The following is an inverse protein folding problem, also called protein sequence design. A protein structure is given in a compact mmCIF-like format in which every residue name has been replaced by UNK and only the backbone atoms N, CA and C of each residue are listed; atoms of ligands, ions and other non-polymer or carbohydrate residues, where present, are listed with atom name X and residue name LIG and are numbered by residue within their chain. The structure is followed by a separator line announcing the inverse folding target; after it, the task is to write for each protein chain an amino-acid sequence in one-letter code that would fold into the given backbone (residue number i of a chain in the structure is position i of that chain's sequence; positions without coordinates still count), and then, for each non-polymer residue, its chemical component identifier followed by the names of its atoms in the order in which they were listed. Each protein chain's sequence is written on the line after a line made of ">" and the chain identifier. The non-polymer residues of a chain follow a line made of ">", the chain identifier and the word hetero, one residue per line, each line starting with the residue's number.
data_IF_506388298027
#
_entry.id   IF_506388298027
#
_cell.length_a   1.000
_cell.length_b   1.000
_cell.length_c   1.000
_cell.angle_alpha   90.00
_cell.angle_beta   90.00
_cell.angle_gamma   90.00
#
_symmetry.space_group_name_H-M   'P 1'
#
loop_
_entity.id
_entity.type
_entity.pdbx_description
1 polymer ?
#
# COMPACT_ATOMS: atom_id res chain seq x y z
N UNK A 1 20.54 -20.92 10.33
CA UNK A 1 21.85 -21.19 8.98
C UNK A 1 21.18 -22.39 8.16
N UNK A 2 21.83 -23.22 9.01
CA UNK A 2 21.73 -24.70 7.79
C UNK A 2 20.58 -24.70 7.27
N UNK A 3 18.98 -24.67 7.82
CA UNK A 3 17.60 -24.48 7.00
C UNK A 3 18.05 -23.50 5.68
N UNK A 4 18.42 -22.55 5.88
CA UNK A 4 18.46 -21.22 4.59
C UNK A 4 19.41 -22.28 3.56
N UNK A 5 20.62 -22.68 4.52
CA UNK A 5 21.72 -23.38 3.27
C UNK A 5 21.07 -24.50 2.88
N UNK A 6 20.49 -25.28 3.02
CA UNK A 6 19.53 -26.41 2.73
C UNK A 6 18.75 -26.30 1.66
N UNK A 7 18.05 -24.40 1.56
CA UNK A 7 17.25 -24.61 1.08
C UNK A 7 17.94 -23.82 -0.60
N UNK A 8 18.73 -23.17 0.05
CA UNK A 8 19.84 -22.64 -1.40
C UNK A 8 20.35 -23.75 -2.18
N UNK A 9 20.67 -24.56 -1.66
CA UNK A 9 21.15 -25.59 -2.27
C UNK A 9 20.27 -26.67 -3.11
N UNK A 10 18.95 -27.17 -3.16
CA UNK A 10 17.65 -27.43 -3.00
C UNK A 10 17.60 -26.47 -4.18
N UNK A 11 17.51 -25.41 -4.36
CA UNK A 11 17.12 -24.22 -5.11
C UNK A 11 18.06 -24.65 -6.22
N UNK A 12 19.58 -24.27 -6.13
CA UNK A 12 20.39 -24.90 -7.27
C UNK A 12 20.81 -26.45 -7.74
N UNK A 13 20.00 -27.07 -6.88
CA UNK A 13 19.68 -28.18 -7.97
C UNK A 13 18.88 -28.00 -8.56
N UNK A 14 17.66 -27.81 -8.37
CA UNK A 14 16.32 -27.52 -9.15
C UNK A 14 16.49 -26.81 -10.41
N UNK A 15 17.32 -26.03 -10.11
CA UNK A 15 18.04 -24.63 -11.72
C UNK A 15 18.53 -25.87 -12.25
N UNK A 16 19.68 -26.52 -11.90
CA UNK A 16 20.43 -27.22 -12.44
C UNK A 16 19.57 -28.38 -13.64
N UNK A 17 18.98 -28.93 -12.84
CA UNK A 17 17.77 -30.40 -13.55
C UNK A 17 17.10 -29.85 -14.33
N UNK A 18 16.39 -28.09 -14.01
CA UNK A 18 15.48 -27.63 -15.47
C UNK A 18 16.35 -27.02 -16.28
N UNK A 19 17.67 -26.83 -16.31
CA UNK A 19 18.30 -26.45 -17.52
C UNK A 19 19.16 -28.07 -18.29
N UNK A 20 19.06 -28.95 -17.41
CA UNK A 20 18.92 -30.16 -18.59
C UNK A 20 18.24 -30.79 -18.52
N UNK A 21 16.79 -30.29 -18.58
CA UNK A 21 15.85 -30.57 -18.86
C UNK A 21 15.16 -30.10 -20.24
N UNK A 22 15.50 -28.93 -19.55
CA UNK A 22 15.12 -27.86 -21.06
C UNK A 22 15.97 -28.12 -22.40
N UNK A 23 17.12 -28.64 -21.65
CA UNK A 23 18.19 -29.23 -23.15
C UNK A 23 17.54 -30.48 -23.82
N UNK A 24 17.45 -30.88 -23.38
CA UNK A 24 16.99 -32.16 -23.65
C UNK A 24 15.87 -32.36 -24.39
N UNK A 25 14.75 -31.67 -24.22
CA UNK A 25 13.32 -31.73 -24.73
C UNK A 25 13.34 -31.20 -26.30
N UNK A 26 12.90 -31.73 -27.16
CA UNK A 26 13.04 -31.20 -28.40
C UNK A 26 12.25 -31.59 -28.94
N UNK A 27 10.99 -32.42 -28.72
CA UNK A 27 10.03 -33.24 -29.02
C UNK A 27 8.18 -32.03 -29.30
N UNK A 28 7.38 -32.20 -30.03
CA UNK A 28 6.21 -31.63 -29.64
C UNK A 28 5.49 -31.99 -28.73
N UNK A 29 5.41 -33.25 -28.70
CA UNK A 29 4.38 -33.58 -27.67
C UNK A 29 5.08 -33.61 -25.71
N UNK A 30 6.22 -32.87 -25.71
CA UNK A 30 6.55 -32.26 -24.85
C UNK A 30 6.76 -30.74 -24.20
N UNK A 31 6.50 -29.96 -25.41
CA UNK A 31 5.81 -28.55 -25.51
C UNK A 31 4.75 -28.43 -24.28
N UNK A 32 3.92 -29.20 -24.42
CA UNK A 32 2.46 -29.62 -23.59
C UNK A 32 2.76 -29.64 -22.19
N UNK A 33 3.80 -30.20 -21.87
CA UNK A 33 4.46 -30.07 -20.24
C UNK A 33 4.76 -29.37 -20.17
N UNK A 34 5.85 -28.52 -20.73
CA UNK A 34 6.22 -27.49 -19.91
C UNK A 34 5.46 -26.07 -20.11
N UNK A 35 3.88 -25.79 -21.24
CA UNK A 35 3.03 -25.22 -21.60
C UNK A 35 2.44 -24.87 -19.98
N UNK A 36 2.05 -26.32 -19.65
CA UNK A 36 1.15 -26.73 -18.10
C UNK A 36 2.62 -25.80 -16.80
N UNK A 37 3.39 -26.24 -16.73
CA UNK A 37 4.57 -26.08 -15.78
C UNK A 37 4.63 -24.08 -15.78
N UNK A 38 4.95 -23.99 -17.01
CA UNK A 38 5.05 -22.55 -17.18
C UNK A 38 3.41 -21.90 -16.48
N UNK A 39 2.16 -22.34 -16.97
CA UNK A 39 0.98 -21.86 -16.39
C UNK A 39 1.28 -22.10 -14.56
N UNK A 40 1.42 -23.18 -14.29
CA UNK A 40 1.86 -23.24 -12.95
C UNK A 40 2.86 -22.33 -12.22
N UNK A 41 3.99 -22.15 -12.93
CA UNK A 41 5.02 -20.94 -12.09
C UNK A 41 4.25 -19.67 -12.11
N UNK A 42 3.22 -18.92 -13.38
CA UNK A 42 2.74 -17.62 -13.76
C UNK A 42 1.68 -17.44 -12.36
N UNK A 43 1.36 -18.85 -12.28
CA UNK A 43 -0.11 -18.66 -10.88
C UNK A 43 0.67 -18.07 -9.69
N UNK A 44 1.73 -19.01 -9.50
CA UNK A 44 2.78 -18.86 -8.32
C UNK A 44 3.29 -17.52 -8.32
N UNK A 45 3.71 -17.06 -9.47
CA UNK A 45 5.02 -15.98 -9.25
C UNK A 45 6.48 -16.66 -9.06
N UNK A 46 6.72 -17.35 -10.03
CA UNK A 46 7.81 -18.21 -10.13
C UNK A 46 8.40 -17.45 -11.26
N UNK A 47 8.92 -16.58 -11.17
CA UNK A 47 10.02 -15.37 -12.86
C UNK A 47 11.28 -16.90 -12.88
N UNK A 48 11.84 -17.08 -12.13
CA UNK A 48 13.17 -17.59 -12.37
C UNK A 48 12.91 -18.85 -13.87
N UNK A 49 11.62 -19.91 -12.87
CA UNK A 49 11.25 -21.13 -14.08
C UNK A 49 10.55 -20.28 -15.01
N UNK A 50 10.00 -19.44 -15.16
CA UNK A 50 9.44 -18.68 -16.55
C UNK A 50 10.57 -18.36 -17.13
N UNK A 51 11.45 -17.20 -16.57
CA UNK A 51 12.36 -16.83 -17.79
C UNK A 51 13.15 -17.87 -18.17
N UNK A 52 13.70 -19.02 -17.60
CA UNK A 52 14.68 -20.25 -18.06
C UNK A 52 13.83 -21.15 -18.94
N UNK A 53 12.64 -21.37 -18.87
CA UNK A 53 11.96 -22.14 -19.99
C UNK A 53 11.86 -21.59 -21.11
N UNK A 54 11.37 -19.93 -20.86
CA UNK A 54 11.25 -19.45 -21.82
C UNK A 54 12.41 -18.29 -23.19
N UNK A 55 13.65 -18.91 -22.53
CA UNK A 55 15.09 -18.57 -23.06
C UNK A 55 15.04 -19.59 -23.55
N UNK A 56 15.40 -20.71 -23.17
CA UNK A 56 15.65 -22.22 -23.48
C UNK A 56 14.92 -22.47 -25.15
N UNK A 57 13.22 -22.12 -25.06
CA UNK A 57 12.31 -22.33 -25.82
C UNK A 57 11.10 -21.30 -25.89
N UNK A 58 11.87 -20.16 -26.93
CA UNK A 58 11.08 -19.15 -26.82
C UNK A 58 9.61 -18.85 -27.65
N UNK A 59 9.73 -19.95 -28.47
CA UNK A 59 7.70 -20.35 -29.21
C UNK A 59 7.09 -20.67 -28.29
N UNK A 60 7.67 -20.97 -27.10
CA UNK A 60 6.02 -21.26 -25.68
C UNK A 60 5.60 -19.95 -24.68
N UNK A 61 5.93 -19.06 -24.70
CA UNK A 61 5.75 -17.55 -24.38
C UNK A 61 4.27 -17.29 -25.45
N UNK A 62 4.27 -17.38 -26.57
CA UNK A 62 3.12 -17.53 -27.52
C UNK A 62 2.16 -18.77 -28.02
N UNK A 63 2.79 -19.73 -27.19
CA UNK A 63 1.87 -20.67 -27.03
C UNK A 63 0.43 -20.62 -26.52
N UNK A 64 -0.35 -20.25 -26.30
CA UNK A 64 -1.94 -20.40 -25.60
C UNK A 64 -2.36 -22.11 -26.28
N UNK A 65 -3.22 -22.37 -25.42
CA UNK A 65 -4.24 -23.23 -25.96
C UNK A 65 -4.99 -22.64 -26.34
N UNK A 66 -6.16 -23.51 -27.01
CA UNK A 66 -7.28 -22.31 -28.25
C UNK A 66 -8.27 -21.98 -26.75
N UNK A 67 -8.55 -22.49 -25.52
CA UNK A 67 -9.08 -21.58 -24.31
C UNK A 67 -8.15 -20.44 -23.94
N UNK A 68 -7.28 -20.84 -23.60
CA UNK A 68 -6.30 -19.54 -22.62
C UNK A 68 -5.17 -18.91 -23.53
N UNK A 69 -5.21 -18.20 -23.57
CA UNK A 69 -4.68 -17.11 -24.75
C UNK A 69 -2.92 -16.98 -23.98
N UNK A 70 -2.50 -16.96 -23.05
CA UNK A 70 -0.63 -17.14 -22.75
C UNK A 70 -0.38 -17.27 -21.40
N UNK A 71 0.51 -17.27 -21.16
CA UNK A 71 1.08 -17.33 -19.51
C UNK A 71 0.92 -15.67 -18.87
N UNK A 72 0.64 -14.29 -19.42
CA UNK A 72 0.83 -13.39 -18.87
C UNK A 72 -1.22 -12.74 -18.78
N UNK A 73 -1.86 -13.94 -19.39
CA UNK A 73 -3.46 -14.12 -18.55
C UNK A 73 -3.27 -14.57 -17.06
N UNK A 74 -2.90 -15.75 -16.52
CA UNK A 74 -2.83 -16.07 -15.39
C UNK A 74 -1.76 -15.37 -14.52
N UNK A 75 -0.93 -14.54 -14.52
CA UNK A 75 -0.13 -13.66 -13.78
C UNK A 75 -0.88 -12.63 -13.73
N UNK A 76 -1.84 -11.94 -14.32
CA UNK A 76 -2.92 -11.21 -14.10
C UNK A 76 -3.97 -11.92 -13.70
N UNK A 77 -4.79 -12.53 -13.72
CA UNK A 77 -5.83 -13.47 -12.47
C UNK A 77 -5.55 -13.95 -11.22
N UNK A 78 -4.24 -14.25 -11.27
CA UNK A 78 -3.49 -14.20 -9.76
C UNK A 78 -2.64 -12.96 -9.40
N UNK A 79 -3.04 -12.11 -10.02
CA UNK A 79 -2.10 -11.04 -9.27
C UNK A 79 -0.20 -11.57 -9.17
N UNK A 80 -0.02 -11.87 -9.61
CA UNK A 80 1.66 -11.64 -9.94
C UNK A 80 2.73 -11.02 -10.49
N UNK A 81 2.38 -10.02 -10.06
CA UNK A 81 3.04 -8.68 -10.64
C UNK A 81 4.55 -9.08 -11.11
N UNK A 82 5.59 -9.78 -10.23
CA UNK A 82 6.69 -10.06 -10.79
C UNK A 82 6.93 -10.80 -12.49
N UNK A 83 5.65 -11.26 -12.13
CA UNK A 83 5.44 -12.45 -13.81
C UNK A 83 5.26 -11.79 -14.25
N UNK A 84 4.38 -10.82 -14.52
CA UNK A 84 3.42 -9.78 -15.00
C UNK A 84 4.64 -8.54 -15.98
N UNK A 85 5.19 -8.02 -14.81
CA UNK A 85 6.41 -7.18 -15.46
C UNK A 85 7.26 -7.57 -16.35
N UNK A 86 7.49 -9.28 -16.76
CA UNK A 86 8.11 -9.31 -17.69
C UNK A 86 7.57 -8.91 -19.26
N UNK A 87 6.08 -8.87 -18.94
CA UNK A 87 5.68 -8.14 -20.70
C UNK A 87 6.15 -6.92 -20.91
N UNK A 88 7.02 -6.06 -20.11
CA UNK A 88 7.95 -4.85 -20.51
C UNK A 88 9.41 -5.13 -20.97
N UNK A 89 9.75 -6.76 -21.27
CA UNK A 89 10.77 -6.87 -22.05
C UNK A 89 10.59 -7.53 -23.31
N UNK A 90 9.25 -8.10 -24.06
CA UNK A 90 9.25 -8.75 -24.79
C UNK A 90 8.85 -7.96 -26.24
N UNK A 91 9.26 -8.22 -27.43
CA UNK A 91 9.26 -7.51 -28.22
C UNK A 91 7.81 -7.30 -29.49
N UNK A 92 7.54 -8.66 -28.43
CA UNK A 92 6.07 -8.84 -29.68
C UNK A 92 4.84 -8.58 -28.56
N UNK A 93 4.74 -7.99 -27.45
CA UNK A 93 3.79 -7.74 -26.73
C UNK A 93 2.65 -7.10 -26.90
N UNK A 94 2.55 -6.32 -27.95
CA UNK A 94 1.40 -6.24 -28.74
C UNK A 94 0.31 -7.53 -29.00
N UNK A 95 1.35 -8.64 -29.62
CA UNK A 95 0.26 -10.11 -29.75
C UNK A 95 -0.52 -10.39 -28.68
N UNK A 96 0.44 -10.46 -27.76
CA UNK A 96 0.05 -11.17 -26.26
C UNK A 96 -1.15 -10.42 -25.76
N UNK A 97 -1.26 -8.92 -25.85
CA UNK A 97 -2.40 -8.42 -25.47
C UNK A 97 -3.43 -8.33 -25.84
N UNK A 98 -3.38 -8.70 -27.15
CA UNK A 98 -4.33 -8.49 -27.84
C UNK A 98 -5.31 -9.55 -28.14
N UNK A 99 -5.11 -10.96 -27.28
CA UNK A 99 -5.83 -12.29 -27.66
C UNK A 99 -6.70 -12.26 -26.89
N UNK A 100 -7.73 -12.83 -26.84
CA UNK A 100 -8.87 -13.30 -25.94
C UNK A 100 -8.92 -15.09 -25.90
N UNK A 101 -9.55 -14.98 -25.02
CA UNK A 101 -9.81 -16.86 -24.32
C UNK A 101 -11.55 -16.60 -25.00
N UNK A 102 -12.21 -18.29 -24.69
CA UNK A 102 -13.03 -18.59 -25.35
C UNK A 102 -14.21 -17.33 -25.24
N UNK A 103 -14.29 -16.76 -24.14
CA UNK A 103 -16.05 -15.97 -23.75
C UNK A 103 -15.32 -14.59 -24.32
N UNK A 104 -14.52 -13.97 -25.36
CA UNK A 104 -13.77 -13.11 -25.80
C UNK A 104 -13.33 -11.89 -24.75
N UNK A 105 -13.10 -12.86 -23.47
CA UNK A 105 -12.28 -11.53 -22.93
C UNK A 105 -10.97 -11.63 -22.78
N UNK A 106 -10.32 -10.21 -23.17
CA UNK A 106 -9.06 -9.94 -23.00
C UNK A 106 -8.37 -9.85 -22.16
N UNK A 107 -7.18 -9.40 -22.03
CA UNK A 107 -6.33 -9.45 -20.76
C UNK A 107 -6.53 -8.40 -19.75
N UNK A 108 -7.52 -7.51 -20.14
CA UNK A 108 -8.03 -6.48 -19.14
C UNK A 108 -9.60 -6.67 -18.50
N UNK A 109 -10.49 -7.70 -19.02
CA UNK A 109 -11.18 -7.98 -18.69
C UNK A 109 -10.95 -8.84 -17.59
N UNK A 110 -9.94 -10.03 -17.70
CA UNK A 110 -8.88 -10.63 -16.65
C UNK A 110 -8.85 -9.63 -15.34
N UNK A 111 -8.28 -8.97 -15.23
CA UNK A 111 -7.68 -7.83 -14.47
C UNK A 111 -8.92 -7.15 -13.66
N UNK A 112 -10.32 -7.06 -14.51
CA UNK A 112 -11.22 -6.48 -14.23
C UNK A 112 -12.28 -7.27 -13.27
N UNK A 113 -12.01 -8.47 -13.38
CA UNK A 113 -12.52 -9.47 -12.39
C UNK A 113 -11.77 -9.71 -10.95
N UNK A 114 -12.59 -9.85 -9.69
CA UNK A 114 -12.17 -9.87 -8.36
C UNK A 114 -10.99 -10.57 -8.61
N UNK A 115 -9.44 -9.81 -7.50
CA UNK A 115 -8.44 -10.67 -7.23
C UNK A 115 -8.76 -12.03 -6.67
N UNK A 116 -8.63 -13.26 -6.38
CA UNK A 116 -8.48 -14.64 -5.32
C UNK A 116 -8.10 -13.84 -3.95
N UNK A 117 -8.67 -13.90 -3.04
CA UNK A 117 -9.13 -13.93 -2.04
C UNK A 117 -8.05 -13.97 -1.06
N UNK A 118 -7.06 -15.16 -1.29
CA UNK A 118 -5.74 -15.38 -1.05
C UNK A 118 -4.50 -14.04 -0.60
N UNK A 119 -4.73 -13.33 -2.69
CA UNK A 119 -4.22 -11.88 -2.52
C UNK A 119 -4.97 -11.12 -1.62
N UNK A 120 -6.07 -10.83 -2.19
CA UNK A 120 -6.74 -9.54 -1.27
C UNK A 120 -6.87 -9.56 0.11
N UNK A 121 -7.10 -11.07 0.74
CA UNK A 121 -6.46 -10.86 1.99
C UNK A 121 -5.30 -10.34 2.73
N UNK A 122 -4.13 -9.92 2.04
CA UNK A 122 -2.45 -9.69 2.04
C UNK A 122 -2.52 -8.45 2.66
N UNK A 123 -3.96 -7.49 1.61
CA UNK A 123 -3.94 -6.07 2.12
C UNK A 123 -4.35 -5.94 3.02
N UNK A 124 -4.25 -4.43 3.99
CA UNK A 124 -4.65 -4.18 4.55
C UNK A 124 -5.82 -3.18 4.29
N UNK A 125 -7.12 -3.74 4.72
CA UNK A 125 -8.11 -3.02 4.33
C UNK A 125 -8.78 -2.63 3.68
N UNK A 126 -10.04 -2.95 3.64
CA UNK A 126 -10.65 -2.61 1.90
C UNK A 126 -10.41 -1.71 0.84
N UNK A 127 -9.92 -0.29 1.84
CA UNK A 127 -9.86 1.00 0.27
C UNK A 127 -8.42 0.92 0.29
N UNK A 128 -7.63 -0.03 0.61
CA UNK A 128 -6.37 -0.18 0.46
C UNK A 128 -6.27 -1.64 -0.93
N UNK A 129 -7.25 -2.49 -0.68
CA UNK A 129 -7.26 -3.63 -1.70
C UNK A 129 -8.31 -3.16 -2.62
N UNK A 130 -9.06 -1.65 -2.65
CA UNK A 130 -9.69 -1.12 -4.04
C UNK A 130 -8.52 -0.82 -4.33
N UNK A 131 -7.82 0.38 -4.30
CA UNK A 131 -6.60 0.75 -4.53
C UNK A 131 -5.61 0.29 -5.22
N UNK A 132 -5.39 -1.41 -4.81
CA UNK A 132 -4.60 -2.22 -5.58
C UNK A 132 -4.72 -3.23 -6.74
N UNK A 133 -6.47 -3.18 -6.59
CA UNK A 133 -6.88 -4.05 -7.70
C UNK A 133 -7.08 -3.00 -9.27
N UNK A 134 -7.17 -1.37 -8.47
CA UNK A 134 -6.93 -0.20 -9.70
C UNK A 134 -6.08 0.20 -10.21
N UNK A 135 -5.17 -0.12 -9.10
CA UNK A 135 -3.44 -0.51 -10.07
C UNK A 135 -3.20 -1.39 -10.94
N UNK A 136 -3.41 -2.61 -10.55
CA UNK A 136 -3.33 -3.63 -11.73
C UNK A 136 -4.37 -3.32 -12.94
N UNK A 137 -5.74 -2.66 -12.66
CA UNK A 137 -6.18 -2.59 -14.05
C UNK A 137 -5.59 -1.36 -14.37
N UNK A 138 -4.82 -0.31 -14.23
CA UNK A 138 -4.43 0.53 -14.74
C UNK A 138 -2.97 0.53 -15.70
N UNK A 139 -2.10 -0.80 -14.66
CA UNK A 139 -0.99 -1.03 -15.40
C UNK A 139 -1.81 -2.15 -16.85
N UNK A 140 -2.30 -3.34 -16.21
CA UNK A 140 -2.68 -3.73 -17.86
C UNK A 140 -3.24 -2.55 -18.86
N UNK A 141 -3.82 -2.25 -18.39
CA UNK A 141 -4.52 -1.07 -19.36
C UNK A 141 -3.45 -0.09 -19.94
N UNK A 142 -1.99 0.09 -19.28
CA UNK A 142 -1.12 0.74 -20.30
C UNK A 142 -0.49 -0.01 -21.16
N UNK A 143 -0.64 -1.28 -21.16
CA UNK A 143 0.27 -2.45 -22.22
C UNK A 143 -0.76 -2.95 -23.51
N UNK A 144 -1.86 -2.59 -23.08
CA UNK A 144 -3.15 -3.09 -23.93
C UNK A 144 -3.79 -1.77 -24.95
N UNK A 145 -3.63 -2.09 -26.13
CA UNK A 145 -4.22 -1.51 -27.43
C UNK A 145 -5.25 -0.81 -26.99
N UNK A 146 -5.15 0.59 -27.36
CA UNK A 146 -6.72 1.53 -27.39
C UNK A 146 -8.35 0.28 -27.92
N UNK A 147 -7.82 -0.10 -29.14
CA UNK A 147 -8.70 -1.08 -29.30
C UNK A 147 -9.44 -2.02 -28.54
N UNK A 148 -8.87 -2.73 -27.48
CA UNK A 148 -9.21 -3.47 -27.21
C UNK A 148 -9.76 -3.13 -25.22
N UNK A 149 -9.69 -1.97 -25.06
CA UNK A 149 -9.96 -1.19 -24.11
C UNK A 149 -11.58 -0.92 -24.15
N UNK A 150 -11.92 -0.67 -25.44
CA UNK A 150 -13.31 -0.30 -25.50
C UNK A 150 -14.37 -1.56 -26.23
N UNK A 151 -13.29 -2.69 -26.18
CA UNK A 151 -14.19 -3.93 -26.78
C UNK A 151 -14.81 -4.48 -25.92
N UNK A 152 -15.85 -5.41 -26.40
CA UNK A 152 -16.78 -5.84 -25.67
C UNK A 152 -16.16 -7.58 -25.07
N UNK A 153 -16.47 -8.05 -24.29
CA UNK A 153 -16.84 -9.92 -24.01
C UNK A 153 -18.42 -10.55 -24.68
N UNK A 154 -18.29 -11.72 -25.14
CA UNK A 154 -19.22 -12.48 -25.17
C UNK A 154 -20.41 -11.79 -24.27
N UNK A 155 -20.68 -11.29 -23.34
CA UNK A 155 -21.58 -11.14 -22.60
C UNK A 155 -21.56 -9.24 -22.70
N UNK A 156 -21.22 -9.06 -23.77
CA UNK A 156 -21.40 -7.55 -23.97
C UNK A 156 -20.88 -6.80 -23.35
N UNK A 157 -20.17 -6.84 -21.94
CA UNK A 157 -19.46 -6.17 -21.69
C UNK A 157 -18.03 -5.54 -21.84
N UNK A 158 -17.70 -4.44 -21.49
CA UNK A 158 -16.63 -3.48 -21.68
C UNK A 158 -15.46 -3.85 -20.53
N UNK A 159 -14.15 -4.01 -20.08
CA UNK A 159 -13.25 -3.79 -19.41
C UNK A 159 -13.32 -3.26 -18.01
N UNK A 160 -14.02 -2.02 -18.34
CA UNK A 160 -14.74 -0.77 -17.14
C UNK A 160 -15.76 -1.62 -16.97
N UNK A 161 -16.61 -1.46 -17.38
CA UNK A 161 -18.32 -2.26 -17.11
C UNK A 161 -17.99 -3.26 -16.07
N UNK A 162 -17.02 -4.33 -16.62
CA UNK A 162 -16.72 -5.35 -15.71
C UNK A 162 -16.28 -5.48 -13.98
N UNK A 163 -15.59 -4.35 -14.43
CA UNK A 163 -14.35 -3.87 -13.20
C UNK A 163 -15.42 -3.40 -12.29
N UNK A 164 -16.68 -2.15 -12.52
CA UNK A 164 -17.64 -1.70 -11.90
C UNK A 164 -18.22 -2.51 -11.42
N UNK A 165 -18.68 -3.70 -11.78
CA UNK A 165 -19.64 -4.95 -11.18
C UNK A 165 -18.74 -5.47 -10.36
N UNK A 166 -17.54 -6.28 -11.06
CA UNK A 166 -16.85 -7.15 -10.31
C UNK A 166 -16.55 -6.51 -8.26
N UNK A 167 -16.19 -5.00 -8.69
CA UNK A 167 -15.67 -4.49 -7.77
C UNK A 167 -16.68 -3.97 -6.57
N UNK A 168 -17.77 -3.43 -6.99
CA UNK A 168 -18.99 -2.90 -6.20
C UNK A 168 -19.09 -3.28 -5.25
N UNK A 169 -18.93 -4.11 -4.14
CA UNK A 169 -19.20 -4.13 -3.16
C UNK A 169 -17.78 -4.40 -2.27
N UNK A 170 -16.46 -4.41 -2.68
CA UNK A 170 -15.42 -3.91 -2.32
C UNK A 170 -15.19 -2.42 -2.56
N UNK A 171 -16.37 -1.79 -3.15
CA UNK A 171 -15.61 -0.09 -3.16
C UNK A 171 -16.71 0.02 -2.42
N UNK A 172 -18.14 -0.41 -1.79
CA UNK A 172 -19.31 0.10 -0.85
C UNK A 172 -18.00 -0.05 0.29
N UNK A 173 -17.08 -1.13 0.63
CA UNK A 173 -16.19 -1.70 1.64
C UNK A 173 -15.12 -0.84 1.98
N UNK A 174 -14.47 -0.28 1.02
CA UNK A 174 -13.50 0.72 0.91
C UNK A 174 -13.83 1.99 1.27
N UNK A 175 -14.89 2.19 1.02
CA UNK A 175 -15.34 3.57 1.23
C UNK A 175 -16.24 3.92 2.82
N UNK A 176 -16.45 2.49 3.24
CA UNK A 176 -16.71 2.67 4.82
C UNK A 176 -15.73 3.06 5.44
N UNK A 177 -14.77 1.73 5.24
CA UNK A 177 -13.73 1.53 6.32
C UNK A 177 -12.85 2.86 6.15
N UNK A 178 -12.75 3.82 5.04
CA UNK A 178 -11.73 5.02 4.70
C UNK A 178 -12.40 5.93 5.64
N UNK A 179 -14.12 6.06 5.52
CA UNK A 179 -14.63 6.93 6.64
C UNK A 179 -14.77 6.67 7.93
N UNK A 180 -15.08 5.47 8.64
CA UNK A 180 -14.70 5.24 9.37
C UNK A 180 -13.63 5.37 10.12
N UNK A 181 -12.20 5.07 9.35
CA UNK A 181 -10.72 5.43 10.42
C UNK A 181 -10.88 7.06 10.05
N UNK A 182 -11.69 7.68 9.07
CA UNK A 182 -11.20 9.45 8.99
C UNK A 182 -12.15 9.94 10.13
N UNK A 183 -13.53 9.20 10.17
CA UNK A 183 -14.42 10.29 11.63
C UNK A 183 -13.80 9.50 13.09
N UNK A 184 -12.78 8.38 13.32
CA UNK A 184 -12.23 7.64 14.53
C UNK A 184 -10.90 8.68 14.79
N UNK A 185 -10.39 8.93 13.29
CA UNK A 185 -8.89 10.02 13.73
C UNK A 185 -9.57 11.16 13.40
N UNK A 186 -10.68 12.34 13.42
CA UNK A 186 -11.00 13.62 13.52
C UNK A 186 -11.79 13.59 14.95
N UNK A 187 -12.78 12.38 15.78
CA UNK A 187 -12.02 13.12 16.82
C UNK A 187 -11.29 13.15 17.38
N UNK A 188 -10.03 11.88 17.71
CA UNK A 188 -8.66 12.26 18.13
C UNK A 188 -8.20 13.70 17.83
N UNK A 189 -8.57 13.97 16.68
CA UNK A 189 -7.53 14.86 16.31
C UNK A 189 -8.32 16.18 16.89
N UNK A 190 -9.54 16.27 16.90
CA UNK A 190 -10.83 17.78 18.00
C UNK A 190 -10.11 17.56 19.22
N UNK A 191 -9.78 16.44 20.19
CA UNK A 191 -9.60 16.34 21.50
C UNK A 191 -8.29 16.69 21.84
N UNK A 192 -7.16 16.32 20.78
CA UNK A 192 -5.89 17.30 20.92
C UNK A 192 -6.04 18.79 20.80
N UNK A 193 -7.01 19.18 19.77
CA UNK A 193 -6.90 20.80 19.15
C UNK A 193 -7.52 21.18 20.76
N UNK A 194 -8.62 20.59 21.02
CA UNK A 194 -8.96 21.08 22.38
C UNK A 194 -8.57 20.85 23.63
N UNK A 195 -7.04 20.17 23.67
CA UNK A 195 -6.36 20.10 24.99
C UNK A 195 -5.57 20.81 24.89
N UNK A 196 -4.57 21.06 23.60
CA UNK A 196 -3.50 22.19 23.42
C UNK A 196 -4.21 23.30 23.55
N UNK A 197 -5.15 23.85 22.77
CA UNK A 197 -5.56 25.33 22.98
C UNK A 197 -6.16 25.41 24.36
N UNK A 198 -6.50 24.66 24.96
CA UNK A 198 -6.59 24.95 26.54
C UNK A 198 -5.27 25.14 27.58
N UNK A 199 -4.37 24.73 27.36
CA UNK A 199 -2.55 24.43 27.45
C UNK A 199 -2.29 25.94 27.30
N UNK A 200 -2.71 25.93 25.91
CA UNK A 200 -1.85 27.67 25.36
C UNK A 200 -2.62 28.62 26.21
N UNK A 201 -3.61 28.81 27.18
CA UNK A 201 -4.57 29.37 27.88
C UNK A 201 -4.07 29.48 28.88
N UNK A 202 -3.95 28.11 29.73
CA UNK A 202 -3.36 28.13 31.01
C UNK A 202 -1.93 27.31 31.05
N UNK A 203 -0.97 28.20 30.40
CA UNK A 203 0.14 27.84 30.90
C UNK A 203 0.69 28.01 31.94
N UNK A 204 1.87 27.28 32.13
CA UNK A 204 2.20 26.31 33.56
C UNK A 204 2.91 27.97 34.02
N UNK A 205 2.89 27.96 35.55
CA UNK A 205 2.50 29.00 36.45
C UNK A 205 1.98 30.03 36.19
N UNK A 206 1.37 30.30 35.08
CA UNK A 206 -0.14 31.12 34.85
C UNK A 206 1.00 32.82 34.60
N UNK A 207 0.11 34.17 34.69
CA UNK A 207 0.37 35.33 33.93
C UNK A 207 1.03 35.92 35.44
N UNK A 208 1.85 37.02 35.17
CA UNK A 208 2.00 37.96 36.12
C UNK A 208 1.06 39.25 36.50
N UNK A 209 0.53 39.45 36.80
CA UNK A 209 -0.70 40.26 37.47
C UNK A 209 -0.47 41.28 37.05
N UNK A 210 0.43 41.89 37.37
CA UNK A 210 0.87 43.33 36.75
C UNK A 210 1.35 43.60 35.32
N UNK A 211 1.78 42.59 34.51
CA UNK A 211 2.25 42.83 33.21
C UNK A 211 1.64 41.92 32.13
N UNK A 212 0.84 40.58 32.46
CA UNK A 212 -0.14 39.38 32.03
C UNK A 212 1.06 38.84 31.39
N UNK A 213 2.62 38.90 31.22
CA UNK A 213 3.00 38.23 30.56
C UNK A 213 3.02 36.98 31.10
N UNK A 214 3.76 35.34 30.63
CA UNK A 214 3.44 33.93 31.36
C UNK A 214 5.02 34.26 32.74
N UNK A 215 4.88 33.76 33.73
CA UNK A 215 5.48 34.08 34.75
C UNK A 215 7.40 33.09 34.23
N UNK A 216 7.10 32.19 33.81
CA UNK A 216 8.27 31.50 32.99
C UNK A 216 8.86 31.60 31.97
N UNK A 217 8.27 32.36 31.14
CA UNK A 217 8.77 32.92 29.76
C UNK A 217 10.46 32.68 29.62
N UNK A 218 11.19 33.23 30.59
CA UNK A 218 12.51 32.95 30.42
C UNK A 218 13.15 31.38 30.61
N UNK A 219 12.37 30.39 30.85
CA UNK A 219 12.97 28.60 31.10
C UNK A 219 13.00 28.41 29.98
N UNK A 220 13.75 27.36 29.76
CA UNK A 220 14.43 26.33 28.51
C UNK A 220 13.00 26.13 27.96
N UNK A 221 12.20 25.11 29.11
CA UNK A 221 11.08 24.34 29.33
C UNK A 221 10.06 24.75 28.62
N UNK A 222 9.84 26.15 29.26
CA UNK A 222 8.49 27.07 28.60
C UNK A 222 8.75 27.08 27.28
N UNK A 223 9.85 27.90 26.62
CA UNK A 223 10.10 27.80 25.11
C UNK A 223 9.23 26.30 24.35
N UNK A 224 9.85 25.14 24.82
CA UNK A 224 10.11 24.12 24.68
C UNK A 224 8.39 23.32 25.03
N UNK A 225 7.64 24.05 25.76
CA UNK A 225 6.20 23.81 25.97
C UNK A 225 5.37 24.80 25.37
N UNK A 226 6.06 25.97 24.59
CA UNK A 226 5.23 27.00 23.87
C UNK A 226 5.17 26.42 21.93
N UNK A 227 6.23 25.83 21.83
CA UNK A 227 6.66 25.75 20.65
C UNK A 227 6.04 24.25 20.10
N UNK A 228 6.36 23.39 21.25
CA UNK A 228 5.15 21.99 20.83
C UNK A 228 3.71 21.91 21.07
N UNK A 229 3.52 22.72 21.20
CA UNK A 229 1.56 23.41 22.01
C UNK A 229 1.38 23.89 20.57
N UNK A 230 2.02 24.92 20.17
CA UNK A 230 1.88 25.59 18.89
C UNK A 230 2.03 24.06 17.69
N UNK A 231 3.11 23.52 17.83
CA UNK A 231 2.95 22.63 16.68
C UNK A 231 1.85 21.54 16.86
N UNK A 232 1.85 21.06 18.03
CA UNK A 232 0.60 20.09 18.01
C UNK A 232 -0.55 20.35 17.34
N UNK A 233 -1.41 21.94 18.30
CA UNK A 233 -2.65 22.23 17.57
C UNK A 233 -2.33 22.66 15.88
N UNK A 234 -1.45 23.04 15.68
CA UNK A 234 -1.79 23.17 14.07
C UNK A 234 -1.33 22.07 13.63
N UNK A 235 -0.68 20.61 13.80
CA UNK A 235 -0.59 19.76 12.97
C UNK A 235 -1.79 18.70 13.38
N UNK A 236 -2.45 19.06 14.38
CA UNK A 236 -4.32 18.40 14.83
C UNK A 236 -4.93 19.29 14.10
N UNK A 237 -4.99 20.02 13.58
CA UNK A 237 -6.05 21.09 13.13
C UNK A 237 -5.58 20.44 11.47
N UNK A 238 -4.99 20.46 11.55
CA UNK A 238 -4.48 19.75 9.57
C UNK A 238 -4.49 18.32 9.77
N UNK A 239 -4.51 17.78 10.75
CA UNK A 239 -5.06 16.14 10.57
C UNK A 239 -6.53 16.50 10.16
N UNK A 240 -6.95 17.15 11.20
CA UNK A 240 -9.11 17.33 10.99
C UNK A 240 -9.34 17.77 9.53
N UNK A 241 -8.94 18.78 9.59
CA UNK A 241 -8.97 19.03 7.94
C UNK A 241 -8.98 18.12 6.76
N UNK A 242 -7.61 17.05 7.12
CA UNK A 242 -7.77 16.13 6.30
C UNK A 242 -8.79 15.23 5.99
N UNK A 243 -9.35 14.44 7.42
CA UNK A 243 -10.17 13.64 7.38
C UNK A 243 -11.85 14.12 7.25
N UNK A 244 -12.01 15.37 7.32
CA UNK A 244 -12.75 15.81 6.63
C UNK A 244 -12.94 16.16 5.34
N UNK A 245 -11.87 16.43 4.21
CA UNK A 245 -11.92 16.02 3.21
C UNK A 245 -11.50 14.97 2.72
N UNK A 246 -11.52 13.74 3.29
CA UNK A 246 -11.83 12.37 3.24
C UNK A 246 -13.58 12.44 3.20
N UNK A 247 -13.68 12.27 4.52
CA UNK A 247 -15.83 12.12 4.51
C UNK A 247 -16.27 13.60 3.66
N UNK A 248 -15.75 14.24 3.01
CA UNK A 248 -16.24 14.99 1.69
C UNK A 248 -16.49 14.46 0.61
N UNK A 249 -15.79 13.66 -0.12
CA UNK A 249 -14.88 13.38 -1.03
C UNK A 249 -16.45 12.75 -2.18
N UNK A 250 -16.00 12.43 -3.25
CA UNK A 250 -17.49 11.74 -4.02
C UNK A 250 -17.00 10.12 -4.22
N UNK A 251 -15.91 9.66 -3.58
CA UNK A 251 -15.89 8.53 -3.59
C UNK A 251 -16.00 7.39 -4.84
N UNK A 252 -15.81 8.04 -5.94
CA UNK A 252 -15.21 7.67 -7.00
C UNK A 252 -14.22 6.40 -7.25
N UNK A 253 -14.39 5.25 -8.18
CA UNK A 253 -13.02 4.33 -7.87
C UNK A 253 -11.74 5.03 -8.47
N UNK A 254 -11.87 5.92 -9.18
CA UNK A 254 -10.84 6.61 -9.85
C UNK A 254 -9.90 7.28 -8.37
N UNK A 255 -10.71 8.30 -7.55
CA UNK A 255 -10.48 8.79 -6.02
C UNK A 255 -9.46 7.57 -4.75
N UNK A 256 -9.74 6.07 -5.28
CA UNK A 256 -8.92 5.22 -4.47
C UNK A 256 -7.81 5.03 -4.95
N UNK A 257 -7.42 5.16 -6.21
CA UNK A 257 -5.89 5.31 -6.72
C UNK A 257 -4.72 6.37 -6.16
N UNK A 258 -5.02 7.13 -5.57
CA UNK A 258 -4.24 8.57 -4.97
C UNK A 258 -5.12 9.73 -4.03
N UNK A 259 -5.62 10.24 -4.28
CA UNK A 259 -6.32 11.19 -3.85
C UNK A 259 -6.58 10.72 -2.37
N UNK A 260 -7.63 9.80 -2.09
CA UNK A 260 -7.82 9.12 -0.91
C UNK A 260 -7.10 8.64 0.29
N UNK A 261 -6.23 7.61 -0.17
CA UNK A 261 -5.09 7.00 0.24
C UNK A 261 -4.23 8.45 0.54
N UNK A 262 -3.62 9.52 -0.23
CA UNK A 262 -2.79 10.95 -0.14
C UNK A 262 -3.48 11.39 1.14
N UNK A 263 -4.81 12.05 1.01
CA UNK A 263 -5.49 12.15 2.08
C UNK A 263 -5.14 11.73 3.37
N UNK A 264 -5.72 10.57 3.58
CA UNK A 264 -5.45 9.49 4.66
C UNK A 264 -4.13 9.67 5.28
N UNK A 265 -2.99 9.75 4.41
CA UNK A 265 -1.32 9.73 4.65
C UNK A 265 -1.12 10.92 5.78
N UNK A 266 -1.48 12.24 4.89
CA UNK A 266 -1.46 13.37 5.21
C UNK A 266 -2.43 13.54 6.73
N UNK A 267 -3.17 13.71 6.65
CA UNK A 267 -4.13 13.13 8.37
C UNK A 267 -3.65 12.13 9.07
N UNK A 268 -3.12 11.21 9.35
CA UNK A 268 -2.36 10.33 9.82
C UNK A 268 -0.87 10.81 10.39
N UNK A 269 -0.24 11.79 9.42
CA UNK A 269 1.63 12.39 9.36
C UNK A 269 0.93 13.24 10.71
N UNK A 270 0.08 14.24 10.10
CA UNK A 270 -0.39 15.28 11.05
C UNK A 270 -1.10 14.73 12.57
N UNK A 271 -1.63 13.87 12.54
CA UNK A 271 -2.10 13.32 13.85
C UNK A 271 -0.77 12.81 14.80
N UNK A 272 0.02 11.92 14.06
CA UNK A 272 1.28 11.40 14.11
C UNK A 272 2.27 12.33 15.26
N UNK A 273 2.46 14.06 14.49
CA UNK A 273 3.35 14.63 14.84
C UNK A 273 2.64 15.47 16.02
N UNK A 274 1.33 15.58 16.38
CA UNK A 274 0.47 16.39 17.08
C UNK A 274 0.63 15.70 18.58
N UNK A 275 0.45 14.48 18.77
CA UNK A 275 0.26 13.20 19.30
C UNK A 275 1.93 13.47 20.17
N UNK A 276 2.99 13.60 19.70
CA UNK A 276 4.07 13.49 19.86
C UNK A 276 4.56 14.99 20.14
N UNK A 277 4.13 15.93 19.90
CA UNK A 277 4.74 17.42 20.43
C UNK A 277 3.45 17.68 21.48
N UNK A 278 2.59 16.97 21.54
CA UNK A 278 1.86 16.99 22.93
C UNK A 278 2.30 16.27 24.42
N UNK A 279 3.10 15.21 24.00
CA UNK A 279 3.78 14.56 24.86
C UNK A 279 5.08 15.03 25.17
N UNK A 280 5.51 15.83 24.20
CA UNK A 280 6.65 16.95 24.41
C UNK A 280 6.19 18.06 24.98
N UNK A 281 5.08 18.46 25.12
CA UNK A 281 4.48 19.80 25.61
C UNK A 281 4.18 19.71 27.58
N UNK A 282 4.12 18.18 27.49
CA UNK A 282 3.36 17.51 28.85
C UNK A 282 4.86 17.57 29.37
N UNK A 283 5.61 16.69 28.99
CA UNK A 283 6.80 16.59 29.69
C UNK A 283 7.74 17.86 29.95
N UNK A 284 7.72 19.30 29.37
CA UNK A 284 8.02 20.44 29.47
C UNK A 284 7.24 20.86 30.48
N UNK A 285 6.28 20.69 30.86
CA UNK A 285 5.70 21.03 31.62
C UNK A 285 5.96 20.64 33.29
N UNK A 286 6.21 19.28 33.07
CA UNK A 286 6.59 18.63 34.19
C UNK A 286 7.79 18.79 35.11
N UNK A 287 8.81 19.05 33.49
CA UNK A 287 9.84 19.81 33.92
C UNK A 287 10.08 21.23 34.54
N UNK A 288 9.05 22.24 34.34
CA UNK A 288 8.98 22.94 34.76
C UNK A 288 8.44 23.24 36.37
N UNK A 289 7.60 22.53 36.55
CA UNK A 289 7.08 22.19 38.22
C UNK A 289 8.29 21.82 39.01
N UNK A 290 9.00 20.73 38.48
CA UNK A 290 9.88 20.04 39.58
C UNK A 290 11.53 20.81 39.26
N UNK A 291 11.45 21.81 38.60
CA UNK A 291 12.85 23.00 38.37
C UNK A 291 13.24 23.06 40.26
N UNK A 292 12.21 23.63 40.62
CA UNK A 292 12.68 24.00 41.71
C UNK A 292 12.21 23.34 43.42
N UNK A 293 11.77 22.25 43.00
CA UNK A 293 11.71 21.33 44.04
C UNK A 293 13.04 20.55 44.57
N UNK A 294 14.17 20.47 43.98
CA UNK A 294 15.01 19.75 44.29
C UNK A 294 15.35 18.01 44.13
N UNK A 295 14.23 17.97 43.18
CA UNK A 295 13.50 16.54 42.95
C UNK A 295 13.41 15.84 41.63
N UNK A 296 14.59 15.88 41.03
CA UNK A 296 15.44 15.43 40.12
C UNK A 296 14.99 13.75 39.71
N UNK A 297 14.71 13.63 40.41
CA UNK A 297 14.38 11.89 39.69
C UNK A 297 13.10 11.80 40.15
N UNK A 298 12.31 12.76 40.26
CA UNK A 298 10.70 12.68 39.77
C UNK A 298 10.54 12.46 38.47
N UNK A 299 10.74 13.11 37.84
CA UNK A 299 10.86 12.67 36.34
C UNK A 299 10.93 11.60 35.68
N UNK A 300 11.64 11.08 36.21
CA UNK A 300 12.09 9.58 35.56
C UNK A 300 10.56 8.74 35.65
N UNK A 301 9.82 8.23 36.47
CA UNK A 301 8.48 7.61 36.33
C UNK A 301 7.74 8.43 35.50
N UNK A 302 7.93 9.25 35.59
CA UNK A 302 6.66 10.38 34.54
C UNK A 302 6.91 9.99 32.95
N UNK A 303 8.24 10.14 32.26
CA UNK A 303 8.77 9.57 31.56
C UNK A 303 8.82 8.08 31.32
N UNK A 304 8.78 7.47 31.70
CA UNK A 304 8.91 5.69 31.67
C UNK A 304 7.19 5.57 31.60
N UNK A 305 6.29 6.31 32.13
CA UNK A 305 4.73 6.42 32.17
C UNK A 305 4.16 6.31 30.77
N UNK A 306 4.86 7.80 30.30
CA UNK A 306 4.46 8.62 29.23
C UNK A 306 4.93 7.84 27.93
N UNK A 307 6.22 7.05 27.73
CA UNK A 307 6.49 6.24 27.26
C UNK A 307 5.37 5.26 26.75
N UNK A 308 4.99 4.53 27.45
CA UNK A 308 3.86 3.61 27.06
C UNK A 308 2.79 3.62 26.03
N UNK A 309 2.11 4.94 25.82
CA UNK A 309 1.11 5.37 25.56
C UNK A 309 1.81 5.68 23.92
N UNK A 310 2.89 6.03 23.58
CA UNK A 310 3.59 6.49 22.50
C UNK A 310 3.77 5.44 21.78
N UNK A 311 4.66 4.36 22.70
CA UNK A 311 5.02 3.14 21.81
C UNK A 311 3.60 2.32 21.84
N UNK A 312 3.15 2.30 22.31
CA UNK A 312 1.81 1.67 22.13
C UNK A 312 1.05 2.53 20.46
N UNK A 313 0.88 3.88 20.68
CA UNK A 313 0.56 4.78 19.27
C UNK A 313 1.43 4.08 17.79
N UNK A 314 2.62 4.29 18.46
CA UNK A 314 3.55 3.73 17.04
C UNK A 314 3.41 2.73 16.95
N UNK A 315 3.40 1.34 17.56
CA UNK A 315 3.50 0.01 17.11
C UNK A 315 1.79 -0.27 16.18
N UNK A 316 0.87 0.47 17.16
CA UNK A 316 -0.42 0.18 16.46
C UNK A 316 -0.86 1.03 15.14
N UNK A 317 -0.22 2.05 15.04
CA UNK A 317 -1.02 3.21 13.63
C UNK A 317 -0.05 3.16 12.76
N UNK A 318 1.80 3.23 12.91
CA UNK A 318 2.97 3.45 12.35
C UNK A 318 2.41 2.02 10.79
N UNK A 319 1.90 1.24 10.87
CA UNK A 319 1.76 -0.45 9.67
C UNK A 319 0.40 0.87 9.25
N UNK A 320 -0.41 1.15 9.74
CA UNK A 320 -1.26 1.37 8.46
C UNK A 320 -0.92 3.05 7.86
N UNK A 321 -0.10 3.69 8.55
CA UNK A 321 0.51 4.86 7.90
C UNK A 321 1.34 3.70 6.77
N UNK A 322 2.23 3.01 7.02
CA UNK A 322 3.43 2.48 6.04
C UNK A 322 2.76 1.80 4.83
N UNK A 323 1.75 0.72 5.49
CA UNK A 323 1.13 0.53 4.37
C UNK A 323 0.59 1.05 2.95
N UNK A 324 -0.13 2.70 3.72
CA UNK A 324 -0.92 3.52 2.91
C UNK A 324 0.04 3.99 2.04
N UNK A 325 1.24 4.20 2.36
CA UNK A 325 2.48 5.15 1.55
C UNK A 325 2.95 4.06 1.39
N UNK A 326 3.41 3.13 1.61
CA UNK A 326 3.97 1.98 0.27
C UNK A 326 2.76 1.52 -0.65
N UNK A 327 1.88 1.27 -0.55
CA UNK A 327 0.75 0.90 -1.46
C UNK A 327 0.80 2.37 -2.90
N UNK A 328 0.51 3.07 -2.05
CA UNK A 328 0.08 4.46 -2.74
C UNK A 328 1.97 4.78 -4.23
N UNK A 329 2.89 4.64 -2.98
CA UNK A 329 4.17 5.34 -3.84
C UNK A 329 5.11 4.57 -4.22
N UNK A 330 5.17 3.18 -3.45
CA UNK A 330 6.32 2.58 -3.89
C UNK A 330 4.90 1.48 -4.83
N UNK A 331 5.94 1.78 -6.73
CA UNK A 331 5.56 0.75 -7.71
C UNK A 331 5.71 -0.73 -7.20
N UNK A 332 4.20 -1.39 -7.31
CA UNK A 332 4.36 -2.92 -7.14
C UNK A 332 5.16 -3.18 -8.87
N UNK A 333 5.19 -2.52 -10.22
CA UNK A 333 5.33 -2.84 -10.83
C UNK A 333 7.05 -2.40 -11.81
N UNK A 334 7.70 -3.49 -12.26
CA UNK A 334 8.99 -2.57 -12.50
C UNK A 334 8.84 -2.86 -13.83
N UNK A 335 8.79 -2.09 -14.72
CA UNK A 335 9.17 -1.24 -16.18
C UNK A 335 10.44 -1.83 -16.64
N UNK A 336 11.49 -1.44 -15.96
CA UNK A 336 12.97 -1.82 -16.37
C UNK A 336 13.18 -3.14 -16.41
N UNK A 337 12.57 -4.24 -17.42
CA UNK A 337 12.49 -5.05 -17.39
C UNK A 337 13.91 -5.39 -19.05
N UNK A 338 15.07 -6.44 -18.64
CA UNK A 338 16.10 -6.14 -19.79
C UNK A 338 15.14 -7.35 -20.45
N UNK A 339 15.46 -6.91 -22.36
CA UNK A 339 14.90 -7.47 -23.17
C UNK A 339 14.83 -9.18 -23.19
N UNK A 340 14.07 -9.90 -23.98
CA UNK A 340 13.43 -11.22 -23.43
C UNK A 340 12.45 -11.78 -23.94
N UNK A 341 12.04 -13.28 -24.55
CA UNK A 341 12.72 -14.39 -24.51
C UNK A 341 14.54 -14.04 -25.50
#
# INVERSE_FOLDING_TARGET
>A
MREIYELKLMHAQASQILRLVCKTVRKSKELSVFAEALIGAAKEGNVEFVVQVSKAHPEIVLIGDTSIPNIFYYAVQFRQARVFNLIHGLRFKDALTTNRDDSGNSLLHVVATLAPPSHLNSIYGAALQMQRELQWFKEVESVVPATIRVAQNNEGMTPIELFRESHKDLTKEGEKWIKETASSCSVVGALVVTIMFAAAFTVPGGNNQEFGYPIFIKKNYFTLFIFSTTLSLLSSSTSVLMFLGILTSRYSEEDFLKSLPTKLIIGLSALFISIATMIIAFLATIGLMLQHSGYSWGLLPVVILASVPVSLFVLLQFPLLFNTIFSTYAGIFNRKVKLWP
#
